data_IF_933791203152
#
_entry.id   IF_933791203152
#
_cell.length_a   1.000
_cell.length_b   1.000
_cell.length_c   1.000
_cell.angle_alpha   90.00
_cell.angle_beta   90.00
_cell.angle_gamma   90.00
#
_symmetry.space_group_name_H-M   'P 1'
#
loop_
_entity.id
_entity.type
_entity.pdbx_description
1 polymer ?
#
# COMPACT_ATOMS: atom_id res chain seq x y z
N UNK A 1 8.85 -27.44 6.29
CA UNK A 1 9.57 -26.55 6.04
C UNK A 1 10.59 -26.33 4.58
N UNK A 2 10.17 -25.15 3.69
CA UNK A 2 10.91 -25.54 2.16
C UNK A 2 12.21 -24.45 2.90
N UNK A 3 13.47 -25.29 2.65
CA UNK A 3 14.63 -24.14 2.59
C UNK A 3 14.97 -23.60 1.29
N UNK A 4 15.20 -21.94 1.60
CA UNK A 4 15.28 -21.22 0.63
C UNK A 4 16.88 -20.82 0.85
N UNK A 5 17.64 -20.63 -0.26
CA UNK A 5 18.32 -20.38 -0.38
C UNK A 5 19.01 -18.91 -0.66
N UNK A 6 19.57 -18.31 -0.27
CA UNK A 6 20.12 -17.01 -0.09
C UNK A 6 21.54 -16.58 -0.79
N UNK A 7 21.95 -16.27 -1.47
CA UNK A 7 23.04 -15.93 -1.95
C UNK A 7 23.90 -15.28 -1.54
N UNK A 8 25.39 -15.49 -0.94
CA UNK A 8 26.42 -14.74 -0.34
C UNK A 8 26.13 -12.92 -0.32
N UNK A 9 25.96 -12.97 -2.07
CA UNK A 9 25.86 -11.22 -2.02
C UNK A 9 24.43 -10.51 -1.57
N UNK A 10 23.67 -11.31 -1.37
CA UNK A 10 22.49 -10.95 -0.85
C UNK A 10 22.67 -10.85 1.15
N UNK A 11 23.14 -11.78 0.93
CA UNK A 11 23.38 -11.99 2.88
C UNK A 11 23.78 -10.79 3.34
N UNK A 12 25.34 -10.50 2.24
CA UNK A 12 26.22 -9.25 2.53
C UNK A 12 25.62 -8.06 2.43
N UNK A 13 24.30 -8.00 1.81
CA UNK A 13 23.48 -6.75 1.54
C UNK A 13 22.44 -6.40 2.84
N UNK A 14 22.15 -7.86 3.21
CA UNK A 14 21.57 -7.64 4.38
C UNK A 14 21.94 -7.32 5.87
N UNK A 15 23.53 -7.82 5.77
CA UNK A 15 24.36 -7.63 6.92
C UNK A 15 24.52 -5.88 6.75
N UNK A 16 24.68 -5.53 5.87
CA UNK A 16 24.37 -3.97 5.50
C UNK A 16 23.63 -3.24 5.58
N UNK A 17 22.34 -3.31 5.91
CA UNK A 17 21.01 -3.20 6.38
C UNK A 17 20.54 -3.48 7.70
N UNK A 18 20.79 -4.21 8.53
CA UNK A 18 21.16 -4.22 9.57
C UNK A 18 21.60 -5.38 10.67
N UNK A 19 22.94 -4.88 10.81
CA UNK A 19 24.27 -5.59 11.12
C UNK A 19 24.09 -6.10 12.51
N UNK A 20 24.54 -7.36 12.40
CA UNK A 20 24.01 -8.33 13.74
C UNK A 20 22.72 -8.86 13.70
N UNK A 21 21.70 -8.48 13.28
CA UNK A 21 20.43 -8.94 13.68
C UNK A 21 20.03 -10.44 12.41
N UNK A 22 19.35 -11.22 13.05
CA UNK A 22 18.65 -12.34 12.28
C UNK A 22 18.61 -12.11 10.64
N UNK A 23 18.87 -13.22 9.75
CA UNK A 23 18.27 -12.91 8.59
C UNK A 23 16.74 -12.63 8.23
N UNK A 24 16.13 -12.89 8.96
CA UNK A 24 14.55 -13.10 9.47
C UNK A 24 14.26 -11.86 9.43
N UNK A 25 14.80 -11.02 10.58
CA UNK A 25 14.34 -10.01 11.21
C UNK A 25 15.28 -8.75 10.14
N UNK A 26 15.89 -9.30 9.26
CA UNK A 26 16.35 -7.87 8.18
C UNK A 26 15.28 -7.99 7.50
N UNK A 27 14.81 -9.08 6.54
CA UNK A 27 13.77 -9.92 5.93
C UNK A 27 12.72 -9.18 5.94
N UNK A 28 11.86 -8.93 7.38
CA UNK A 28 10.29 -8.70 7.91
C UNK A 28 10.84 -6.83 8.14
N UNK A 29 11.95 -6.44 8.22
CA UNK A 29 12.02 -4.79 8.14
C UNK A 29 12.02 -4.54 7.04
N UNK A 30 12.45 -5.15 5.88
CA UNK A 30 12.49 -4.83 4.29
C UNK A 30 11.16 -4.83 3.65
N UNK A 31 10.46 -5.79 4.48
CA UNK A 31 9.14 -6.18 3.78
C UNK A 31 8.22 -5.33 4.46
N UNK A 32 8.42 -4.69 5.83
CA UNK A 32 7.60 -3.75 6.37
C UNK A 32 8.17 -2.47 5.63
N UNK A 33 9.00 -1.62 5.44
CA UNK A 33 9.62 -0.70 4.12
C UNK A 33 9.02 -0.82 3.11
N UNK A 34 8.87 -1.42 3.01
CA UNK A 34 8.09 -1.73 1.25
C UNK A 34 6.48 -1.57 1.19
N UNK A 35 6.10 -2.35 2.33
CA UNK A 35 4.50 -2.01 2.83
C UNK A 35 4.17 -0.33 3.01
N UNK A 36 5.12 0.19 4.30
CA UNK A 36 4.69 1.61 4.35
C UNK A 36 4.88 2.46 3.31
N UNK A 37 5.86 2.07 2.84
CA UNK A 37 6.74 2.91 1.00
C UNK A 37 4.97 2.68 0.12
N UNK A 38 4.55 1.93 -0.06
CA UNK A 38 3.02 1.74 -0.83
C UNK A 38 2.30 1.93 -0.30
N UNK A 39 1.60 2.13 1.28
CA UNK A 39 0.73 2.48 1.85
C UNK A 39 0.82 4.15 1.76
N UNK A 40 2.13 5.15 1.77
CA UNK A 40 2.22 6.77 1.64
C UNK A 40 1.55 6.91 0.27
N UNK A 41 2.34 5.96 -0.71
CA UNK A 41 1.55 6.04 -1.83
C UNK A 41 0.07 6.29 -2.44
N UNK A 42 -0.70 5.24 -1.92
CA UNK A 42 -2.14 4.94 -1.96
C UNK A 42 -2.83 5.96 -1.26
N UNK A 43 -2.16 6.60 -0.02
CA UNK A 43 -2.73 7.58 0.67
C UNK A 43 -2.35 8.93 0.35
N UNK A 44 -1.41 9.30 -0.16
CA UNK A 44 -1.15 10.44 -1.11
C UNK A 44 -2.15 10.51 -2.67
N UNK A 45 -2.97 9.22 -2.85
CA UNK A 45 -3.27 9.45 -4.05
C UNK A 45 -5.13 9.76 -3.91
N UNK A 46 -5.15 9.39 -2.52
CA UNK A 46 -7.01 8.79 -1.92
C UNK A 46 -7.05 11.01 -1.45
N UNK A 47 -5.86 11.16 -0.78
CA UNK A 47 -6.00 12.43 -0.26
C UNK A 47 -6.07 13.46 -1.50
N UNK A 48 -5.12 13.41 -2.73
CA UNK A 48 -4.87 14.21 -3.27
C UNK A 48 -6.17 14.38 -4.11
N UNK A 49 -7.17 13.21 -4.35
CA UNK A 49 -8.19 12.68 -4.92
C UNK A 49 -9.53 13.58 -4.15
N UNK A 50 -9.41 13.83 -3.09
CA UNK A 50 -10.62 13.75 -1.89
C UNK A 50 -10.24 15.81 -2.06
N UNK A 51 -9.03 15.82 -2.05
CA UNK A 51 -8.73 17.68 -2.14
C UNK A 51 -9.50 18.10 -3.55
N UNK A 52 -8.83 17.82 -4.71
CA UNK A 52 -9.62 17.46 -6.28
C UNK A 52 -11.34 18.09 -6.73
N UNK A 53 -11.39 16.63 -6.11
CA UNK A 53 -13.45 16.63 -5.66
C UNK A 53 -13.85 17.22 -4.41
N UNK A 54 -13.30 17.32 -3.41
CA UNK A 54 -14.33 18.11 -2.33
C UNK A 54 -14.56 17.25 -1.49
N UNK A 55 -14.68 15.38 -1.94
CA UNK A 55 -15.67 14.48 -1.55
C UNK A 55 -14.78 13.05 -0.90
N UNK A 56 -15.48 12.35 -0.98
CA UNK A 56 -14.73 10.72 0.01
C UNK A 56 -15.03 10.17 -1.61
N UNK A 57 -14.35 9.13 -1.85
CA UNK A 57 -14.57 8.29 -2.72
C UNK A 57 -15.85 7.31 -2.89
N UNK A 58 -16.63 7.19 -1.66
CA UNK A 58 -17.58 6.88 -1.65
C UNK A 58 -18.71 7.91 -2.15
N UNK A 59 -18.48 9.42 -1.27
CA UNK A 59 -19.34 10.50 -1.78
C UNK A 59 -19.40 10.30 -3.61
N UNK A 60 -18.40 10.27 -3.60
CA UNK A 60 -17.77 10.52 -5.21
C UNK A 60 -18.92 9.77 -6.09
N UNK A 61 -18.81 8.52 -5.81
CA UNK A 61 -19.22 7.34 -6.71
C UNK A 61 -20.98 7.34 -6.40
N UNK A 62 -21.54 7.82 -5.08
CA UNK A 62 -22.81 8.20 -4.89
C UNK A 62 -23.51 8.89 -5.66
N UNK A 63 -22.27 9.92 -5.49
CA UNK A 63 -23.28 11.09 -6.33
C UNK A 63 -22.87 10.68 -7.87
N UNK A 64 -22.90 9.85 -8.61
CA UNK A 64 -22.20 9.85 -10.22
C UNK A 64 -21.68 10.70 -10.62
N UNK A 65 -20.26 11.50 -9.98
CA UNK A 65 -19.51 12.32 -10.21
C UNK A 65 -18.87 12.11 -11.78
N UNK A 66 -18.70 11.10 -12.17
CA UNK A 66 -18.30 10.56 -13.67
C UNK A 66 -19.51 10.96 -14.45
N UNK A 67 -20.37 10.79 -14.38
CA UNK A 67 -21.22 10.71 -15.19
C UNK A 67 -21.74 12.14 -15.54
N UNK A 68 -22.14 12.83 -13.93
CA UNK A 68 -22.12 14.67 -13.91
C UNK A 68 -21.07 15.06 -14.71
N UNK A 69 -20.15 14.92 -14.65
CA UNK A 69 -18.80 15.43 -15.83
C UNK A 69 -18.58 14.83 -16.94
N UNK A 70 -19.70 14.20 -17.40
CA UNK A 70 -19.96 13.71 -19.05
C UNK A 70 -18.95 12.66 -19.73
N UNK A 71 -18.38 12.01 -18.38
CA UNK A 71 -17.57 10.92 -18.73
C UNK A 71 -16.35 11.25 -19.42
N UNK A 72 -15.34 12.39 -19.10
CA UNK A 72 -14.22 12.28 -19.46
C UNK A 72 -13.43 11.55 -19.03
N UNK A 73 -12.83 11.60 -19.65
CA UNK A 73 -11.06 10.72 -19.84
C UNK A 73 -10.43 10.30 -18.47
N UNK A 74 -10.82 12.06 -18.25
CA UNK A 74 -9.48 12.16 -16.62
C UNK A 74 -10.34 11.93 -15.27
N UNK A 75 -11.87 12.14 -15.73
CA UNK A 75 -12.44 11.97 -14.30
C UNK A 75 -12.94 10.16 -14.35
N UNK A 76 -12.71 9.64 -15.12
CA UNK A 76 -12.59 8.23 -15.20
C UNK A 76 -11.53 7.79 -14.56
N UNK A 77 -9.85 8.06 -15.26
CA UNK A 77 -8.91 7.71 -14.68
C UNK A 77 -8.54 7.77 -13.61
N UNK A 78 -9.32 9.35 -12.95
CA UNK A 78 -9.25 9.24 -11.42
C UNK A 78 -10.14 8.59 -10.76
N UNK A 79 -11.27 8.17 -10.72
CA UNK A 79 -12.15 7.19 -10.34
C UNK A 79 -11.47 5.72 -10.26
N UNK A 80 -10.84 5.42 -11.29
CA UNK A 80 -9.99 3.72 -11.23
C UNK A 80 -8.80 4.20 -10.42
N UNK A 81 -7.84 5.03 -10.61
CA UNK A 81 -6.75 5.72 -9.75
C UNK A 81 -6.87 5.50 -8.16
N UNK A 82 -7.80 6.60 -7.53
CA UNK A 82 -8.87 6.44 -6.60
C UNK A 82 -9.26 5.02 -6.04
N UNK A 83 -9.83 3.77 -6.59
CA UNK A 83 -10.73 3.13 -6.11
C UNK A 83 -9.30 2.08 -5.65
N UNK A 84 -8.34 1.91 -6.93
CA UNK A 84 -7.17 1.05 -6.87
C UNK A 84 -6.52 1.37 -5.41
N UNK A 85 -6.40 2.93 -4.90
CA UNK A 85 -5.85 3.41 -4.11
C UNK A 85 -6.36 3.14 -3.03
N UNK A 86 -7.59 3.11 -2.39
CA UNK A 86 -8.46 3.13 -0.91
C UNK A 86 -8.61 1.54 -1.05
N UNK A 87 -8.60 0.54 -2.24
CA UNK A 87 -8.13 -0.87 -1.95
C UNK A 87 -6.90 -1.23 -1.77
N UNK A 88 -6.17 -0.82 -2.08
CA UNK A 88 -4.77 -0.92 -1.87
C UNK A 88 -4.31 -0.57 -0.45
N UNK A 89 -4.67 0.80 0.47
CA UNK A 89 -4.51 1.23 1.68
C UNK A 89 -5.33 -0.28 2.29
N UNK A 90 -6.30 -0.25 2.16
CA UNK A 90 -7.26 -1.73 2.73
C UNK A 90 -6.38 -3.00 3.29
N UNK A 91 -5.54 -3.09 1.91
CA UNK A 91 -4.71 -4.15 1.52
C UNK A 91 -3.82 -4.53 2.01
N UNK A 92 -2.77 -3.25 2.26
CA UNK A 92 -1.73 -3.27 2.49
C UNK A 92 -1.69 -3.18 3.80
N UNK A 93 -2.80 -2.55 4.87
CA UNK A 93 -2.97 -2.46 6.25
C UNK A 93 -3.25 -3.77 6.36
N UNK A 94 -3.95 -4.20 6.20
CA UNK A 94 -3.66 -6.37 6.48
C UNK A 94 -2.70 -6.45 6.58
N UNK A 95 -1.64 -6.60 6.04
CA UNK A 95 -0.38 -6.99 5.21
C UNK A 95 0.68 -6.62 6.62
N UNK A 96 0.52 -5.34 6.94
CA UNK A 96 1.19 -4.95 7.91
C UNK A 96 1.31 -5.49 9.25
N UNK A 97 -0.43 -5.68 9.59
CA UNK A 97 -1.45 -5.95 10.91
C UNK A 97 -0.65 -7.54 10.72
N UNK A 98 -0.81 -8.02 9.90
CA UNK A 98 0.08 -9.80 9.78
C UNK A 98 1.13 -9.90 10.11
N UNK A 99 2.24 -8.97 9.32
CA UNK A 99 3.93 -9.11 9.48
C UNK A 99 3.99 -8.77 11.24
N UNK A 100 3.29 -7.84 12.07
CA UNK A 100 3.87 -7.45 12.96
C UNK A 100 3.22 -7.89 14.37
N UNK A 101 2.25 -9.00 13.76
CA UNK A 101 2.22 -10.04 14.98
C UNK A 101 0.70 -9.91 15.51
N UNK A 102 -0.21 -8.50 15.21
CA UNK A 102 -1.08 -7.69 15.72
C UNK A 102 -2.32 -9.23 15.19
N UNK A 103 -3.20 -9.12 15.86
CA UNK A 103 -4.68 -10.03 15.92
C UNK A 103 -5.30 -8.59 15.24
N UNK A 104 -6.42 -9.10 14.11
CA UNK A 104 -7.12 -8.81 13.93
C UNK A 104 -8.37 -9.54 14.76
N UNK A 105 -8.43 -8.92 15.30
CA UNK A 105 -10.16 -9.35 16.65
C UNK A 105 -11.26 -8.87 15.17
N UNK A 106 -11.98 -9.85 14.97
CA UNK A 106 -12.92 -10.02 14.36
C UNK A 106 -13.97 -9.61 14.62
#
# INVERSE_FOLDING_TARGET
MQSIAISDRTLDLLEALGPGQSVERKVEKLAEQELLRRLARYQLTDYTLRRKYGLTLEEFEAESIVQKRGYSFEVESDHQDWDLAVDGIHTVQRQLTRLRGLSIDT
#
